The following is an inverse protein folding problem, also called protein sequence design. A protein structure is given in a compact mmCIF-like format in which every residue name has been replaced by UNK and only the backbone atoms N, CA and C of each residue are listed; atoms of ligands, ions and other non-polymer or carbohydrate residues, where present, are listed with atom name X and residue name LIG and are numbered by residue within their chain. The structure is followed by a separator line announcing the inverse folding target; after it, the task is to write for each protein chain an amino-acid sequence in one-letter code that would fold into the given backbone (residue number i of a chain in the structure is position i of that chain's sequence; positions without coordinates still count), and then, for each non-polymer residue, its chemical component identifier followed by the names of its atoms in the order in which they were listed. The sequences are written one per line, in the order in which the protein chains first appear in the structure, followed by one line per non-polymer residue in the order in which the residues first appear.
data_IF_335634250592
#
_entry.id   IF_335634250592
#
_cell.length_a   1.000
_cell.length_b   1.000
_cell.length_c   1.000
_cell.angle_alpha   90.00
_cell.angle_beta   90.00
_cell.angle_gamma   90.00
#
_symmetry.space_group_name_H-M   'P 1'
#
loop_
_entity.id
_entity.type
_entity.pdbx_description
1 polymer ?
#
# COMPACT_ATOMS: atom_id res chain seq x y z
N UNK A 1 -22.85 37.11 9.15
CA UNK A 1 -21.26 36.91 8.94
C UNK A 1 -20.79 36.21 7.52
N UNK A 2 -21.39 34.74 7.95
CA UNK A 2 -21.19 33.53 6.23
C UNK A 2 -22.22 34.19 5.26
N UNK A 3 -23.35 34.45 5.25
CA UNK A 3 -24.53 34.84 4.68
C UNK A 3 -23.70 36.06 3.97
N UNK A 4 -22.95 37.23 4.12
CA UNK A 4 -22.84 38.43 3.55
C UNK A 4 -21.62 38.20 2.55
N UNK A 5 -20.86 37.38 2.99
CA UNK A 5 -19.72 36.73 1.80
C UNK A 5 -20.57 36.41 0.45
N UNK A 6 -20.84 35.53 0.91
CA UNK A 6 -22.14 35.01 -0.41
C UNK A 6 -22.99 35.89 -1.23
N UNK A 7 -23.39 36.82 -0.39
CA UNK A 7 -24.10 37.51 -1.37
C UNK A 7 -22.82 38.95 -1.92
N UNK A 8 -22.16 39.58 -1.35
CA UNK A 8 -20.95 39.82 -1.59
C UNK A 8 -20.57 39.11 -3.14
N UNK A 9 -19.91 38.24 -3.21
CA UNK A 9 -19.17 37.25 -4.10
C UNK A 9 -20.06 37.43 -5.22
N UNK A 10 -21.42 37.32 -4.80
CA UNK A 10 -22.73 36.72 -5.91
C UNK A 10 -22.69 38.33 -7.05
N UNK A 11 -23.12 39.80 -6.10
CA UNK A 11 -23.15 40.40 -6.39
C UNK A 11 -21.38 40.98 -7.39
N UNK A 12 -20.23 40.72 -7.01
CA UNK A 12 -19.12 40.92 -7.45
C UNK A 12 -18.24 40.32 -8.68
N UNK A 13 -19.44 39.20 -9.38
CA UNK A 13 -19.10 37.97 -10.10
C UNK A 13 -20.40 38.52 -11.40
N UNK A 14 -19.26 38.65 -12.82
CA UNK A 14 -20.68 39.04 -13.85
C UNK A 14 -21.23 37.81 -14.42
N UNK A 15 -20.93 36.46 -13.61
CA UNK A 15 -21.12 35.42 -14.29
C UNK A 15 -21.29 34.22 -12.89
N UNK A 16 -22.18 34.42 -11.59
CA UNK A 16 -21.77 33.25 -10.87
C UNK A 16 -22.08 31.64 -10.75
N UNK A 17 -22.02 31.62 -12.60
CA UNK A 17 -22.06 30.09 -12.37
C UNK A 17 -20.80 29.20 -11.71
N UNK A 18 -19.49 29.65 -11.65
CA UNK A 18 -19.01 29.00 -10.76
C UNK A 18 -18.58 28.60 -9.52
N UNK A 19 -19.74 29.99 -8.59
CA UNK A 19 -19.98 29.67 -7.35
C UNK A 19 -21.34 28.70 -7.15
N UNK A 20 -21.79 28.13 -8.21
CA UNK A 20 -22.64 27.32 -8.24
C UNK A 20 -21.70 26.02 -8.47
N UNK A 21 -20.87 25.96 -8.79
CA UNK A 21 -20.22 24.96 -9.43
C UNK A 21 -19.07 24.18 -8.00
N UNK A 22 -18.62 25.53 -7.66
CA UNK A 22 -17.71 24.69 -6.13
C UNK A 22 -18.04 24.14 -5.36
N UNK A 23 -19.41 24.26 -4.52
CA UNK A 23 -19.64 22.49 -3.94
C UNK A 23 -19.91 21.55 -4.35
N UNK A 24 -20.44 21.40 -5.38
CA UNK A 24 -20.22 20.12 -6.06
C UNK A 24 -19.04 19.40 -6.68
N UNK A 25 -18.43 20.26 -7.18
CA UNK A 25 -16.30 20.31 -7.29
C UNK A 25 -15.83 19.93 -6.14
N UNK A 26 -15.86 20.84 -5.11
CA UNK A 26 -15.32 20.81 -3.67
C UNK A 26 -15.43 19.17 -2.58
N UNK A 27 -17.14 18.75 -3.06
CA UNK A 27 -17.19 17.59 -2.94
C UNK A 27 -16.70 16.42 -3.37
N UNK A 28 -16.74 16.52 -4.95
CA UNK A 28 -16.48 15.60 -5.85
C UNK A 28 -14.80 15.35 -5.93
N UNK A 29 -13.77 16.77 -5.54
CA UNK A 29 -12.32 17.03 -5.49
C UNK A 29 -12.25 16.26 -4.01
N UNK A 30 -12.85 15.68 -2.67
CA UNK A 30 -12.29 15.92 -1.50
C UNK A 30 -12.71 14.05 -1.54
N UNK A 31 -13.61 13.86 -2.31
CA UNK A 31 -14.22 12.67 -2.13
C UNK A 31 -12.62 11.54 -2.73
N UNK A 32 -12.81 12.11 -4.02
CA UNK A 32 -11.55 11.66 -5.09
C UNK A 32 -9.80 11.76 -4.20
N UNK A 33 -9.57 12.53 -3.26
CA UNK A 33 -8.53 13.03 -2.94
C UNK A 33 -8.04 11.55 -1.70
N UNK A 34 -9.62 11.36 -0.70
CA UNK A 34 -9.39 10.02 -0.34
C UNK A 34 -9.17 9.05 -0.82
N UNK A 35 -10.30 8.86 -2.06
CA UNK A 35 -10.29 7.67 -2.50
C UNK A 35 -9.01 7.49 -2.93
N UNK A 36 -8.21 8.40 -3.46
CA UNK A 36 -6.98 8.39 -4.37
C UNK A 36 -5.94 7.61 -3.33
N UNK A 37 -5.85 8.56 -2.39
CA UNK A 37 -4.99 8.30 -1.03
C UNK A 37 -5.26 7.01 -0.31
N UNK A 38 -6.19 6.22 -0.07
CA UNK A 38 -6.43 4.99 0.50
C UNK A 38 -6.15 4.13 -0.73
N UNK A 39 -6.99 4.29 -1.55
CA UNK A 39 -6.93 2.99 -2.63
C UNK A 39 -5.74 2.99 -3.67
N UNK A 40 -4.47 3.40 -3.31
CA UNK A 40 -2.98 3.36 -3.63
C UNK A 40 -3.33 3.25 -5.10
N UNK A 41 -4.55 3.50 -6.00
CA UNK A 41 -4.72 3.00 -7.26
C UNK A 41 -4.06 3.75 -8.35
N UNK A 42 -2.91 4.10 -7.93
CA UNK A 42 -2.22 5.05 -9.13
C UNK A 42 -0.72 4.82 -8.69
N UNK A 43 -0.76 4.12 -7.27
CA UNK A 43 0.74 3.72 -6.83
C UNK A 43 0.68 1.95 -7.67
N UNK A 44 1.45 1.59 -8.53
CA UNK A 44 2.26 0.31 -8.90
C UNK A 44 2.72 -0.22 -7.60
N UNK A 45 2.39 -1.48 -7.05
CA UNK A 45 2.99 -1.96 -5.90
C UNK A 45 4.27 -2.45 -6.16
N UNK A 46 5.51 -1.47 -6.01
CA UNK A 46 6.68 -1.82 -6.50
C UNK A 46 7.00 -3.10 -5.56
N UNK A 47 6.92 -4.06 -6.29
CA UNK A 47 7.91 -5.07 -6.10
C UNK A 47 8.68 -5.57 -7.14
N UNK A 48 9.33 -4.13 -7.95
CA UNK A 48 10.33 -4.40 -8.78
C UNK A 48 11.56 -3.23 -8.40
N UNK A 49 12.01 -4.12 -7.64
CA UNK A 49 13.58 -4.42 -7.25
C UNK A 49 13.80 -5.37 -6.42
N UNK A 50 14.05 -6.73 -7.75
CA UNK A 50 15.26 -7.64 -7.80
C UNK A 50 15.66 -8.31 -6.60
N UNK A 51 14.34 -8.93 -6.35
CA UNK A 51 15.71 -10.49 -5.33
C UNK A 51 16.18 -11.11 -6.57
N UNK A 52 17.24 -10.92 -7.06
CA UNK A 52 18.00 -11.88 -8.23
C UNK A 52 18.73 -12.69 -7.29
N UNK A 53 18.26 -14.15 -6.81
CA UNK A 53 18.49 -14.73 -5.92
C UNK A 53 19.83 -15.17 -7.08
N UNK A 54 21.17 -15.15 -6.73
CA UNK A 54 22.42 -15.19 -7.13
C UNK A 54 22.52 -16.35 -6.70
N UNK A 55 22.18 -17.66 -6.62
CA UNK A 55 22.32 -18.94 -5.95
C UNK A 55 23.69 -19.17 -6.19
N UNK A 56 24.26 -18.99 -5.09
CA UNK A 56 25.72 -19.70 -4.56
C UNK A 56 25.79 -21.14 -4.20
N UNK A 57 26.44 -21.56 -5.25
CA UNK A 57 26.90 -23.04 -5.14
C UNK A 57 26.77 -23.60 -3.69
N UNK A 58 26.17 -24.40 -2.81
CA UNK A 58 25.99 -24.63 -1.72
C UNK A 58 27.62 -25.65 -1.86
N UNK A 59 28.58 -25.09 -1.23
CA UNK A 59 29.85 -25.89 -0.89
C UNK A 59 29.91 -26.05 0.41
N UNK A 60 29.34 -27.57 0.80
CA UNK A 60 29.36 -28.14 1.81
C UNK A 60 28.82 -29.65 1.67
N UNK A 61 29.52 -30.77 2.77
CA UNK A 61 28.97 -31.87 2.53
C UNK A 61 27.65 -31.97 3.11
N UNK A 62 26.79 -33.03 2.08
CA UNK A 62 25.27 -33.40 2.46
C UNK A 62 25.71 -34.80 3.93
N UNK A 63 26.01 -33.46 5.00
CA UNK A 63 25.74 -34.34 6.20
C UNK A 63 23.64 -34.56 6.59
N UNK A 64 23.24 -35.20 6.63
CA UNK A 64 21.98 -35.84 6.65
C UNK A 64 21.56 -35.66 8.60
N UNK A 65 21.23 -34.57 8.88
CA UNK A 65 21.01 -34.20 10.27
C UNK A 65 19.99 -35.02 10.98
N UNK A 66 18.76 -35.07 10.09
CA UNK A 66 17.58 -35.78 10.41
C UNK A 66 16.85 -36.22 9.37
N UNK A 67 16.07 -36.90 9.80
CA UNK A 67 14.62 -37.21 8.89
C UNK A 67 13.07 -37.42 9.57
N UNK A 68 12.39 -36.33 9.17
CA UNK A 68 10.71 -36.81 9.13
C UNK A 68 9.99 -37.16 8.36
N UNK A 69 9.41 -38.40 9.03
CA UNK A 69 8.53 -38.62 8.25
C UNK A 69 6.96 -38.63 9.26
N UNK A 70 6.13 -38.49 8.52
CA UNK A 70 4.75 -38.00 9.00
C UNK A 70 4.94 -36.70 9.77
N UNK A 71 4.91 -35.20 9.42
CA UNK A 71 4.81 -34.34 9.88
C UNK A 71 3.55 -34.59 10.34
N UNK A 72 2.93 -33.65 12.09
CA UNK A 72 1.43 -33.75 11.57
C UNK A 72 0.73 -32.10 11.74
N UNK A 73 2.38 -31.11 12.05
CA UNK A 73 2.21 -29.85 12.46
C UNK A 73 1.88 -29.44 10.78
N UNK A 74 0.98 -27.95 11.60
CA UNK A 74 0.39 -27.22 10.22
C UNK A 74 1.37 -26.30 10.07
N UNK A 75 2.76 -26.33 10.89
CA UNK A 75 3.70 -25.24 10.57
C UNK A 75 5.04 -25.41 10.84
N UNK A 76 6.37 -24.40 10.00
CA UNK A 76 7.57 -24.82 10.10
C UNK A 76 7.67 -24.13 11.35
N UNK A 77 8.64 -24.96 12.64
CA UNK A 77 9.37 -24.45 13.49
C UNK A 77 10.81 -22.85 12.61
N UNK A 78 10.08 -21.96 13.26
CA UNK A 78 10.92 -20.30 12.85
C UNK A 78 10.43 -20.00 11.33
N UNK A 79 8.96 -20.13 11.04
CA UNK A 79 8.44 -19.49 9.67
C UNK A 79 8.28 -18.45 10.04
N UNK A 80 7.98 -17.75 9.23
CA UNK A 80 8.02 -16.20 8.81
C UNK A 80 6.15 -15.90 8.76
N UNK A 81 5.72 -16.83 8.78
CA UNK A 81 4.24 -16.66 8.24
C UNK A 81 2.97 -15.75 8.66
N UNK A 82 3.80 -15.10 10.46
CA UNK A 82 2.88 -13.93 11.13
C UNK A 82 3.51 -12.76 11.21
N UNK A 83 5.30 -12.63 10.49
CA UNK A 83 5.32 -11.24 10.35
C UNK A 83 6.41 -11.19 8.78
N UNK A 84 6.04 -11.27 7.70
CA UNK A 84 6.06 -11.35 6.62
C UNK A 84 7.67 -10.18 6.07
N UNK A 85 7.48 -9.34 6.82
CA UNK A 85 8.58 -8.01 6.76
C UNK A 85 10.34 -8.43 7.30
N UNK A 86 9.89 -10.01 8.33
CA UNK A 86 11.69 -10.36 8.73
C UNK A 86 11.87 -11.32 7.72
N UNK A 87 13.47 -11.28 7.48
CA UNK A 87 13.64 -12.25 6.28
C UNK A 87 14.43 -13.22 7.22
N UNK A 88 13.54 -14.63 7.15
CA UNK A 88 14.57 -15.71 7.40
C UNK A 88 15.83 -15.99 7.25
N UNK A 89 16.99 -16.16 8.40
CA UNK A 89 18.19 -15.99 8.20
C UNK A 89 18.36 -17.57 8.05
N UNK A 90 19.20 -18.14 6.53
CA UNK A 90 19.88 -19.00 6.58
C UNK A 90 21.00 -19.23 6.83
N UNK A 91 21.06 -20.64 7.68
CA UNK A 91 21.75 -21.35 8.56
C UNK A 91 23.24 -20.21 8.84
N UNK A 92 24.31 -20.42 9.38
CA UNK A 92 25.52 -20.09 9.42
C UNK A 92 26.66 -20.72 9.38
#
# INVERSE_FOLDING_TARGET
MSADIVLALVQASESPVWLLAAGPVGGAATYWAFYRYYRNNDKSHAFERDTIIDPKPVQGGENKVDHINRTRDSDIDGDNSSNFRTRVQRIR
#
